data_IF_729390135617
#
_entry.id   IF_729390135617
#
_cell.length_a   1.000
_cell.length_b   1.000
_cell.length_c   1.000
_cell.angle_alpha   90.00
_cell.angle_beta   90.00
_cell.angle_gamma   90.00
#
_symmetry.space_group_name_H-M   'P 1'
#
loop_
_entity.id
_entity.type
_entity.pdbx_description
1 polymer ?
#
# COMPACT_ATOMS: atom_id res chain seq x y z
N UNK A 1 18.45 3.27 3.23
CA UNK A 1 17.91 3.07 4.65
C UNK A 1 16.65 4.10 4.77
N UNK A 2 15.77 3.75 5.46
CA UNK A 2 13.91 4.54 5.24
C UNK A 2 14.27 5.54 6.84
N UNK A 3 13.67 6.48 6.30
CA UNK A 3 13.97 7.94 7.07
C UNK A 3 12.32 8.65 7.35
N UNK A 4 12.71 9.33 8.07
CA UNK A 4 11.21 9.76 8.79
C UNK A 4 11.05 10.83 7.51
N UNK A 5 8.98 11.13 6.83
CA UNK A 5 9.01 11.62 6.07
C UNK A 5 9.31 13.55 5.93
N UNK A 6 9.54 13.85 7.44
CA UNK A 6 10.05 15.01 7.70
C UNK A 6 11.32 15.38 7.81
N UNK A 7 12.50 14.16 7.05
CA UNK A 7 13.63 14.20 7.24
C UNK A 7 14.28 14.52 8.35
N UNK A 8 15.22 14.97 8.97
CA UNK A 8 15.89 15.23 10.20
C UNK A 8 15.45 16.19 11.07
N UNK A 9 14.25 16.63 11.05
CA UNK A 9 13.24 17.31 12.18
C UNK A 9 12.69 15.86 12.78
N UNK A 10 13.12 14.69 12.04
CA UNK A 10 12.65 13.67 13.33
C UNK A 10 13.57 12.13 13.37
N UNK A 11 13.63 11.61 14.84
CA UNK A 11 14.86 10.31 14.63
C UNK A 11 14.45 9.36 13.76
N UNK A 12 15.53 9.16 12.85
CA UNK A 12 15.35 7.52 12.29
C UNK A 12 14.39 7.06 12.76
N UNK A 13 13.30 6.35 12.14
CA UNK A 13 12.91 4.83 12.19
C UNK A 13 12.92 4.18 13.09
N UNK A 14 12.85 3.83 13.99
CA UNK A 14 12.77 2.61 15.25
C UNK A 14 13.12 1.02 14.65
N UNK A 15 11.86 0.82 14.20
CA UNK A 15 12.28 -0.23 13.22
C UNK A 15 12.43 -0.46 11.81
N UNK A 16 12.95 -1.76 11.32
CA UNK A 16 13.67 -1.45 9.97
C UNK A 16 12.60 -1.87 9.04
N UNK A 17 12.42 -1.70 7.72
CA UNK A 17 11.59 -1.63 6.86
C UNK A 17 12.91 -1.70 5.29
N UNK A 18 12.48 -3.02 4.63
CA UNK A 18 13.51 -3.02 3.40
C UNK A 18 12.64 -3.15 2.12
N UNK A 19 12.49 -2.30 1.20
CA UNK A 19 11.68 -2.77 -0.07
C UNK A 19 12.91 -2.82 -1.32
N UNK A 20 11.43 -3.88 -1.82
CA UNK A 20 12.90 -4.25 -3.31
C UNK A 20 11.52 -3.73 -4.00
N UNK A 21 11.58 -3.22 -5.72
CA UNK A 21 11.04 -2.65 -6.28
C UNK A 21 11.72 -3.58 -7.75
N UNK A 22 11.32 -3.71 -8.62
CA UNK A 22 11.37 -4.57 -9.80
C UNK A 22 10.31 -3.74 -11.07
N UNK A 23 10.59 -4.02 -12.71
CA UNK A 23 9.35 -4.20 -13.01
C UNK A 23 10.13 -4.89 -14.74
N UNK A 24 8.91 -5.37 -15.51
CA UNK A 24 9.14 -5.54 -17.05
C UNK A 24 8.02 -4.95 -17.80
N UNK A 25 7.68 -5.46 -18.83
CA UNK A 25 7.34 -4.60 -19.71
C UNK A 25 5.27 -4.40 -19.58
N UNK A 26 4.96 -5.68 -18.67
CA UNK A 26 4.08 -5.79 -18.16
C UNK A 26 3.69 -5.22 -17.21
N UNK A 27 4.65 -5.29 -15.86
CA UNK A 27 4.34 -5.15 -14.40
C UNK A 27 5.31 -4.56 -13.83
N UNK A 28 4.73 -3.94 -12.46
CA UNK A 28 5.79 -3.22 -11.69
C UNK A 28 5.91 -4.13 -10.59
N UNK A 29 6.65 -4.32 -10.10
CA UNK A 29 6.79 -5.43 -8.81
C UNK A 29 6.94 -4.80 -7.39
N UNK A 30 6.56 -4.56 -6.81
CA UNK A 30 7.15 -4.52 -5.03
C UNK A 30 6.97 -5.15 -4.13
N UNK A 31 7.83 -5.52 -3.03
CA UNK A 31 8.31 -6.22 -1.87
C UNK A 31 8.57 -5.56 -0.91
N UNK A 32 7.87 -5.29 0.35
CA UNK A 32 8.18 -5.16 1.08
C UNK A 32 9.08 -5.90 2.75
N UNK A 33 9.78 -6.16 3.68
CA UNK A 33 9.73 -6.64 4.77
C UNK A 33 10.14 -5.37 5.89
N UNK A 34 9.15 -5.97 6.79
CA UNK A 34 9.29 -4.85 7.65
C UNK A 34 9.35 -5.50 9.30
N UNK A 35 10.41 -5.08 9.71
CA UNK A 35 10.36 -5.31 11.09
C UNK A 35 8.75 -4.61 12.14
N UNK A 36 8.09 -5.83 12.84
CA UNK A 36 7.01 -5.09 13.70
C UNK A 36 7.36 -6.18 15.07
N UNK A 37 7.72 -5.60 16.01
CA UNK A 37 7.09 -6.29 17.42
C UNK A 37 5.84 -6.65 17.71
N UNK A 38 4.78 -6.13 17.67
CA UNK A 38 3.15 -6.12 17.37
C UNK A 38 2.63 -6.07 16.11
N UNK A 39 2.35 -7.12 15.36
CA UNK A 39 1.79 -6.91 14.00
C UNK A 39 -0.10 -6.96 14.40
N UNK A 40 -0.23 -5.31 13.70
CA UNK A 40 -2.13 -5.50 14.47
C UNK A 40 -2.72 -5.31 13.38
N UNK A 41 -3.74 -5.53 13.11
CA UNK A 41 -4.72 -5.53 11.76
C UNK A 41 -6.05 -5.62 12.46
N UNK A 42 -6.88 -4.60 12.24
CA UNK A 42 -8.26 -4.93 13.01
C UNK A 42 -9.40 -4.50 11.28
N UNK A 43 -9.13 -3.99 10.76
CA UNK A 43 -9.43 -3.99 9.33
C UNK A 43 -9.62 -4.71 8.33
N UNK A 44 -10.28 -5.24 8.54
CA UNK A 44 -11.10 -6.53 7.10
C UNK A 44 -11.65 -6.18 5.48
N UNK A 45 -12.36 -4.93 6.07
CA UNK A 45 -12.66 -4.83 4.36
C UNK A 45 -11.83 -3.73 3.27
N UNK A 46 -11.86 -4.13 2.12
CA UNK A 46 -11.32 -3.07 1.26
C UNK A 46 -12.04 -1.59 1.29
N UNK A 47 -10.54 -0.78 1.24
CA UNK A 47 -11.42 0.92 1.36
C UNK A 47 -11.88 1.09 2.89
N UNK A 48 -11.07 0.32 4.10
CA UNK A 48 -11.04 1.10 5.57
C UNK A 48 -10.21 1.58 5.48
N UNK A 49 -10.43 3.14 6.07
CA UNK A 49 -8.99 3.76 6.41
C UNK A 49 -8.38 3.15 7.10
N UNK A 50 -6.94 2.60 6.25
CA UNK A 50 -6.29 1.34 6.65
C UNK A 50 -5.14 2.04 8.17
N UNK A 51 -4.90 3.02 7.91
CA UNK A 51 -3.85 4.25 9.08
C UNK A 51 -3.79 4.10 10.42
N UNK A 52 -5.31 3.53 10.85
CA UNK A 52 -5.27 3.04 12.16
C UNK A 52 -4.67 1.25 12.86
N UNK A 53 -4.33 0.46 11.88
CA UNK A 53 -3.81 -0.57 11.92
C UNK A 53 -2.12 -0.45 11.57
N UNK A 54 -1.69 -1.11 11.52
CA UNK A 54 -0.20 -1.52 11.07
C UNK A 54 -0.40 -1.60 9.54
N UNK A 55 0.04 -0.16 8.83
CA UNK A 55 -0.51 -0.19 6.99
C UNK A 55 1.47 -0.06 6.54
N UNK A 56 1.31 -0.38 5.41
CA UNK A 56 2.47 -0.41 4.48
C UNK A 56 1.70 0.27 3.02
N UNK A 57 2.73 1.55 2.55
CA UNK A 57 1.76 2.26 1.38
C UNK A 57 2.73 2.62 0.52
N UNK A 58 2.44 2.47 -0.66
CA UNK A 58 3.42 3.21 -1.44
C UNK A 58 2.69 4.11 -2.35
N UNK A 59 3.52 5.09 -2.90
CA UNK A 59 3.16 6.08 -3.41
C UNK A 59 3.72 6.15 -4.68
N UNK A 60 2.83 6.17 -6.00
CA UNK A 60 3.71 6.03 -7.72
C UNK A 60 3.50 7.34 -8.50
N UNK A 61 4.29 8.12 -8.58
CA UNK A 61 3.92 9.38 -9.28
C UNK A 61 5.17 8.68 -11.08
N UNK A 62 4.62 8.39 -11.75
CA UNK A 62 5.06 7.77 -12.92
C UNK A 62 6.01 9.04 -13.94
N UNK A 63 5.10 9.56 -13.82
CA UNK A 63 6.11 10.97 -14.67
C UNK A 63 7.06 12.14 -13.71
N UNK A 64 6.56 12.23 -12.64
CA UNK A 64 7.67 12.55 -11.67
C UNK A 64 7.20 14.33 -11.35
N UNK A 65 6.01 14.41 -12.00
CA UNK A 65 5.45 16.16 -11.90
C UNK A 65 5.08 15.99 -10.36
N UNK A 66 4.57 15.46 -9.51
CA UNK A 66 4.14 15.41 -8.33
C UNK A 66 2.61 16.10 -8.24
N UNK A 67 2.04 15.18 -9.24
CA UNK A 67 0.57 15.58 -9.63
C UNK A 67 -0.10 14.10 -10.06
N UNK A 68 -1.43 13.43 -10.15
CA UNK A 68 -1.82 12.36 -11.05
C UNK A 68 -1.15 11.02 -10.13
N UNK A 69 -0.64 11.70 -8.80
CA UNK A 69 -0.27 10.18 -8.27
C UNK A 69 -0.94 9.15 -7.77
N UNK A 70 -0.85 7.93 -7.42
CA UNK A 70 -1.44 6.47 -7.24
C UNK A 70 -1.24 6.39 -6.08
N UNK A 71 -1.77 6.04 -4.93
CA UNK A 71 -1.90 5.32 -3.51
C UNK A 71 -2.50 4.00 -3.33
N UNK A 72 -1.73 3.20 -3.18
CA UNK A 72 -2.12 2.03 -2.41
C UNK A 72 -1.52 1.79 -1.29
N UNK A 73 -2.56 1.47 -0.62
CA UNK A 73 -2.54 0.79 1.05
C UNK A 73 -2.34 -0.40 1.47
N UNK A 74 -2.02 -1.16 2.20
CA UNK A 74 -2.23 -2.76 2.73
C UNK A 74 -2.03 -3.05 4.18
N UNK A 75 -2.92 -3.77 4.62
CA UNK A 75 -2.60 -4.09 6.22
C UNK A 75 -1.91 -5.52 6.45
N UNK A 76 -1.79 -5.93 7.61
CA UNK A 76 -1.36 -7.27 7.60
C UNK A 76 -2.44 -8.49 7.74
N UNK A 77 -4.05 -7.72 7.51
CA UNK A 77 -4.44 -8.68 6.80
C UNK A 77 -4.83 -8.62 5.86
N UNK A 78 -4.60 -8.45 4.80
CA UNK A 78 -4.24 -8.09 3.52
C UNK A 78 -5.13 -7.46 3.05
N UNK A 79 -5.98 -6.69 3.73
CA UNK A 79 -6.64 -5.60 2.87
C UNK A 79 -6.12 -3.94 2.49
N UNK A 80 -6.87 -4.05 1.46
CA UNK A 80 -6.20 -3.20 0.66
C UNK A 80 -6.76 -1.54 0.54
N UNK A 81 -6.21 -0.68 0.17
CA UNK A 81 -7.04 0.68 0.30
C UNK A 81 -6.40 1.20 -0.64
N UNK A 82 -7.05 1.69 -1.88
CA UNK A 82 -6.08 2.48 -2.96
C UNK A 82 -7.36 3.71 -3.63
N UNK A 83 -6.53 4.58 -3.87
CA UNK A 83 -6.60 5.80 -4.04
C UNK A 83 -5.74 6.28 -5.58
N UNK A 84 -6.52 7.43 -6.45
CA UNK A 84 -6.09 8.31 -7.22
C UNK A 84 -5.70 9.71 -6.78
N UNK A 85 -5.19 10.68 -7.06
CA UNK A 85 -4.55 11.68 -6.91
C UNK A 85 -4.28 12.68 -7.86
N UNK A 86 -5.47 13.28 -8.97
CA UNK A 86 -5.61 14.28 -9.95
C UNK A 86 -4.48 15.17 -9.21
N UNK A 87 -4.43 15.71 -8.42
CA UNK A 87 -3.91 16.85 -7.58
C UNK A 87 -3.15 16.37 -6.14
N UNK A 88 -1.98 16.96 -5.64
CA UNK A 88 -1.33 16.61 -4.18
C UNK A 88 -2.35 17.64 -3.59
N UNK A 89 -2.36 16.96 -2.34
CA UNK A 89 -3.27 17.39 -0.98
C UNK A 89 -2.49 18.83 -0.30
N UNK A 90 -1.21 19.16 -1.12
CA UNK A 90 -0.83 20.61 -0.31
C UNK A 90 -1.02 21.91 -1.02
N UNK A 91 -1.51 20.96 -2.47
CA UNK A 91 -1.80 21.94 -3.92
C UNK A 91 -3.55 22.06 -3.71
N UNK A 92 -4.67 21.66 -2.72
CA UNK A 92 -6.03 21.88 -2.63
C UNK A 92 -6.19 20.24 -3.36
N UNK A 93 -5.65 19.32 -3.45
CA UNK A 93 -6.34 18.13 -4.08
C UNK A 93 -7.09 17.34 -3.52
N UNK A 94 -8.05 16.64 -4.20
CA UNK A 94 -8.74 15.67 -3.25
C UNK A 94 -8.77 14.09 -3.85
N UNK A 95 -8.42 13.13 -3.60
CA UNK A 95 -8.44 11.84 -3.48
C UNK A 95 -9.70 11.25 -4.47
N UNK A 96 -9.43 10.58 -5.33
CA UNK A 96 -10.78 9.91 -5.62
C UNK A 96 -10.91 8.55 -4.99
N UNK A 97 -11.35 8.12 -4.13
CA UNK A 97 -11.36 7.07 -3.58
C UNK A 97 -11.83 5.81 -4.08
N UNK A 98 -13.23 6.70 -5.70
CA UNK A 98 -13.93 5.12 -6.68
C UNK A 98 -12.19 5.04 -6.97
N UNK A 99 -11.82 5.52 -7.90
CA UNK A 99 -10.57 4.70 -8.47
C UNK A 99 -10.37 3.28 -7.69
N UNK A 100 -9.55 2.44 -8.66
CA UNK A 100 -9.39 0.88 -7.91
C UNK A 100 -7.97 0.16 -9.12
N UNK A 101 -6.67 -0.20 -8.51
CA UNK A 101 -5.57 -0.28 -9.12
C UNK A 101 -6.14 -1.19 -9.80
N UNK A 102 -6.75 -1.77 -11.05
CA UNK A 102 -7.30 -3.16 -11.23
C UNK A 102 -6.18 -3.96 -11.79
N UNK A 103 -6.13 -5.25 -11.40
CA UNK A 103 -5.00 -6.33 -11.58
C UNK A 103 -3.96 -6.36 -10.74
N UNK A 104 -4.01 -5.80 -9.36
CA UNK A 104 -3.21 -5.96 -8.74
C UNK A 104 -3.23 -7.41 -8.05
N UNK A 105 -2.15 -7.68 -7.93
CA UNK A 105 -2.01 -9.13 -7.36
C UNK A 105 -1.04 -9.12 -6.04
N UNK A 106 -1.34 -8.78 -4.57
CA UNK A 106 -0.72 -8.73 -3.01
C UNK A 106 -1.48 -10.33 -2.24
N UNK A 107 -0.21 -10.17 -1.47
CA UNK A 107 -0.34 -11.20 -0.48
C UNK A 107 0.65 -10.59 0.35
N UNK A 108 0.47 -10.93 1.53
CA UNK A 108 0.76 -11.04 3.38
C UNK A 108 1.16 -11.80 3.81
N UNK A 109 2.43 -12.30 4.56
CA UNK A 109 2.82 -12.83 5.31
C UNK A 109 3.06 -12.48 6.69
N UNK A 110 2.72 -13.00 7.84
CA UNK A 110 3.49 -12.53 8.75
C UNK A 110 3.94 -13.30 9.75
N UNK A 111 5.46 -13.22 10.55
CA UNK A 111 6.08 -14.31 11.16
C UNK A 111 5.51 -12.92 12.79
N UNK A 112 5.29 -14.30 12.94
CA UNK A 112 4.49 -13.90 14.45
C UNK A 112 2.93 -14.67 14.60
N UNK A 113 2.66 -13.66 15.76
CA UNK A 113 0.64 -13.65 15.63
C UNK A 113 0.11 -12.54 15.86
N UNK A 114 -1.09 -12.66 14.90
CA UNK A 114 -1.38 -11.23 14.59
C UNK A 114 -2.78 -11.16 15.62
N UNK A 115 -2.17 -9.91 16.05
CA UNK A 115 -3.76 -9.13 17.05
C UNK A 115 -3.40 -9.51 18.42
N UNK A 116 -1.78 -10.55 18.98
CA UNK A 116 -1.79 -10.79 20.05
C UNK A 116 -0.46 -9.56 21.02
N UNK A 117 -0.54 -8.90 22.00
CA UNK A 117 -0.22 -8.13 22.84
C UNK A 117 0.75 -9.17 23.90
N UNK A 118 0.73 -9.91 23.76
CA UNK A 118 1.61 -11.27 25.22
C UNK A 118 2.58 -11.48 24.40
N UNK A 119 2.96 -11.60 23.40
CA UNK A 119 4.36 -12.26 22.88
C UNK A 119 4.81 -10.83 21.59
N UNK A 120 6.05 -10.91 21.06
CA UNK A 120 6.54 -10.21 20.44
C UNK A 120 7.13 -11.20 19.20
N UNK A 121 6.43 -10.59 17.97
CA UNK A 121 6.64 -11.05 16.67
C UNK A 121 7.93 -10.63 16.13
N UNK A 122 8.19 -11.18 14.89
CA UNK A 122 9.21 -10.44 14.20
C UNK A 122 8.99 -9.31 13.01
N UNK A 123 7.79 -9.15 12.27
CA UNK A 123 7.23 -8.49 11.79
C UNK A 123 6.22 -9.13 10.63
N UNK A 124 6.32 -8.65 9.47
CA UNK A 124 5.41 -9.17 8.50
C UNK A 124 6.21 -8.36 6.88
N UNK A 125 6.10 -9.55 5.76
CA UNK A 125 6.10 -9.18 4.39
C UNK A 125 4.86 -8.76 3.39
N UNK A 126 5.25 -8.12 2.27
CA UNK A 126 4.03 -7.83 1.83
C UNK A 126 4.86 -7.94 0.06
N UNK A 127 5.07 -9.06 -0.52
CA UNK A 127 5.07 -9.51 -1.61
C UNK A 127 3.68 -8.56 -2.74
N UNK A 128 3.91 -8.48 -3.70
CA UNK A 128 2.99 -7.49 -4.37
C UNK A 128 3.18 -6.64 -6.27
N UNK A 129 2.91 -7.18 -6.96
CA UNK A 129 2.23 -7.27 -8.38
C UNK A 129 1.53 -6.37 -9.18
N UNK A 130 1.50 -5.23 -9.54
CA UNK A 130 0.11 -4.31 -10.21
C UNK A 130 0.75 -4.42 -11.65
N UNK A 131 -0.01 -4.14 -12.81
CA UNK A 131 0.41 -4.31 -14.10
C UNK A 131 0.89 -2.60 -14.64
N UNK A 132 1.86 -2.58 -15.47
CA UNK A 132 2.18 -0.92 -15.82
C UNK A 132 1.61 -0.89 -17.06
N UNK A 133 0.97 0.15 -17.38
CA UNK A 133 0.87 0.53 -18.50
C UNK A 133 1.27 1.75 -18.84
N UNK A 134 1.77 1.87 -19.98
CA UNK A 134 2.63 3.53 -20.22
C UNK A 134 1.62 4.40 -20.30
N UNK A 135 0.38 4.37 -20.38
CA UNK A 135 -0.59 5.49 -19.62
C UNK A 135 -2.04 4.82 -19.41
N UNK A 136 -1.65 4.41 -17.73
CA UNK A 136 -2.44 4.30 -17.05
C UNK A 136 -3.62 5.15 -17.23
N UNK A 137 -5.55 4.90 -17.06
CA UNK A 137 -6.53 5.68 -17.35
C UNK A 137 -6.56 6.76 -15.96
N UNK A 138 -6.76 7.70 -15.69
CA UNK A 138 -7.05 8.00 -14.42
C UNK A 138 -8.22 7.74 -14.03
N UNK A 139 -9.09 6.65 -14.72
CA UNK A 139 -10.37 6.04 -14.35
C UNK A 139 -10.32 4.49 -14.93
N UNK A 140 -9.86 3.69 -13.48
CA UNK A 140 -11.13 2.63 -14.12
C UNK A 140 -11.75 2.44 -12.57
N UNK A 141 -13.00 2.21 -13.36
CA UNK A 141 -13.92 2.49 -12.41
C UNK A 141 -13.69 1.25 -11.46
N UNK A 142 -14.40 0.97 -10.24
CA UNK A 142 -14.34 0.02 -9.53
C UNK A 142 -15.36 -1.04 -10.44
N UNK A 143 -14.69 -2.46 -10.26
CA UNK A 143 -15.11 -3.51 -10.70
C UNK A 143 -16.14 -3.88 -9.40
N UNK A 144 -17.99 -4.64 -9.71
CA UNK A 144 -18.13 -4.60 -8.75
C UNK A 144 -17.71 -6.68 -8.54
N UNK A 145 -17.64 -6.88 -7.64
CA UNK A 145 -17.62 -8.22 -7.10
C UNK A 145 -18.63 -8.94 -7.92
N UNK A 146 -18.01 -9.87 -8.94
CA UNK A 146 -18.46 -10.91 -9.69
C UNK A 146 -19.35 -11.99 -9.18
N UNK A 147 -20.96 -11.62 -9.54
CA UNK A 147 -21.75 -12.35 -8.66
C UNK A 147 -21.37 -14.12 -9.58
N UNK A 148 -20.81 -14.60 -8.85
CA UNK A 148 -20.76 -16.57 -9.38
C UNK A 148 -21.95 -16.63 -8.74
N UNK A 149 -23.02 -16.71 -10.04
CA UNK A 149 -24.30 -17.64 -9.96
C UNK A 149 -23.89 -19.42 -9.81
N UNK A 150 -24.73 -19.62 -9.43
CA UNK A 150 -24.42 -21.26 -8.78
C UNK A 150 -24.78 -22.03 -9.93
#
# INVERSE_FOLDING_TARGET
>A
MFVDIEGDAKPLPRLATRVMMLWDDDYFYFGADMEEPHVWGTLTERNSVICRDNDFEIFIDPDGDCERYMEFEINPLNAVWDLYLPKAYNKGGKADHAWDFVGIRHAVQVDGTLNCADDVDRGWTVPSRGRVWPNMPARTARQKPGTSGG
#
